data_IF_176212294975
#
_entry.id   IF_176212294975
#
_cell.length_a   1.000
_cell.length_b   1.000
_cell.length_c   1.000
_cell.angle_alpha   90.00
_cell.angle_beta   90.00
_cell.angle_gamma   90.00
#
_symmetry.space_group_name_H-M   'P 1'
#
loop_
_entity.id
_entity.type
_entity.pdbx_description
1 polymer ?
#
# COMPACT_ATOMS: atom_id res chain seq x y z
N UNK A 1 9.79 -14.50 13.93
CA UNK A 1 8.36 -13.78 13.38
C UNK A 1 8.78 -12.68 12.41
N UNK A 2 8.20 -12.88 10.72
CA UNK A 2 8.20 -12.13 10.31
C UNK A 2 8.37 -10.38 10.35
N UNK A 3 8.86 -9.80 9.88
CA UNK A 3 8.68 -8.36 10.20
C UNK A 3 7.47 -7.55 9.21
N UNK A 4 7.08 -6.78 9.59
CA UNK A 4 5.99 -5.71 8.36
C UNK A 4 6.52 -5.75 7.32
N UNK A 5 7.86 -4.96 7.61
CA UNK A 5 8.50 -4.69 5.93
C UNK A 5 8.88 -5.84 5.13
N UNK A 6 9.29 -6.94 5.79
CA UNK A 6 9.17 -8.58 5.04
C UNK A 6 7.70 -8.74 3.96
N UNK A 7 7.22 -8.59 4.85
CA UNK A 7 5.58 -9.07 4.48
C UNK A 7 5.13 -7.85 3.61
N UNK A 8 5.34 -6.56 3.99
CA UNK A 8 4.93 -5.48 2.75
C UNK A 8 5.48 -5.80 1.02
N UNK A 9 6.80 -6.16 1.79
CA UNK A 9 7.89 -6.57 0.59
C UNK A 9 7.38 -7.52 -0.14
N UNK A 10 7.27 -8.72 0.44
CA UNK A 10 6.31 -9.85 -0.58
C UNK A 10 5.18 -9.44 -0.71
N UNK A 11 4.48 -8.96 -0.50
CA UNK A 11 2.91 -9.17 -1.26
C UNK A 11 3.10 -7.86 -2.27
N UNK A 12 3.90 -7.01 -2.33
CA UNK A 12 3.93 -6.18 -3.31
C UNK A 12 4.96 -6.86 -4.42
N UNK A 13 5.72 -7.31 -4.18
CA UNK A 13 6.01 -8.30 -5.19
C UNK A 13 5.27 -9.36 -6.01
N UNK A 14 4.42 -10.00 -4.81
CA UNK A 14 3.43 -10.99 -5.61
C UNK A 14 2.68 -10.41 -6.25
N UNK A 15 2.08 -9.23 -5.73
CA UNK A 15 0.89 -8.54 -6.39
C UNK A 15 1.28 -8.53 -7.94
N UNK A 16 2.62 -7.86 -7.73
CA UNK A 16 3.29 -7.19 -9.34
C UNK A 16 3.48 -8.42 -10.23
N UNK A 17 3.78 -9.87 -9.61
CA UNK A 17 3.52 -11.28 -10.22
C UNK A 17 2.80 -11.25 -10.56
N UNK A 18 1.57 -11.76 -9.90
CA UNK A 18 0.20 -12.49 -10.33
C UNK A 18 -0.51 -11.21 -11.17
N UNK A 19 -0.43 -9.70 -11.49
CA UNK A 19 -0.92 -8.97 -12.23
C UNK A 19 0.11 -9.18 -13.75
N UNK A 20 1.12 -9.56 -13.70
CA UNK A 20 2.13 -9.68 -15.00
C UNK A 20 1.46 -10.88 -15.59
N UNK A 21 0.99 -12.57 -14.64
CA UNK A 21 0.63 -13.41 -15.00
C UNK A 21 -0.82 -13.61 -15.39
N UNK A 22 -1.53 -12.38 -15.03
CA UNK A 22 -2.89 -12.35 -15.34
C UNK A 22 -3.16 -11.69 -16.34
N UNK A 23 -2.08 -10.86 -16.78
CA UNK A 23 -1.89 -10.31 -18.35
C UNK A 23 -1.59 -10.80 -19.01
N UNK A 24 -1.15 -12.41 -18.97
CA UNK A 24 -1.29 -12.82 -19.75
C UNK A 24 -2.35 -13.47 -20.83
N UNK A 25 -1.77 -13.81 -22.06
CA UNK A 25 -3.04 -14.14 -23.27
C UNK A 25 -3.68 -14.84 -22.75
N UNK A 26 -2.81 -16.03 -22.69
CA UNK A 26 -3.52 -17.44 -21.83
C UNK A 26 -4.09 -17.66 -20.69
N UNK A 27 -3.85 -16.47 -19.80
CA UNK A 27 -4.65 -16.60 -18.29
C UNK A 27 -6.25 -16.07 -18.60
N UNK A 28 -6.99 -16.87 -18.38
CA UNK A 28 -8.67 -16.30 -18.50
C UNK A 28 -9.17 -15.60 -17.20
N UNK A 29 -8.43 -15.66 -15.79
CA UNK A 29 -8.82 -15.41 -14.92
C UNK A 29 -8.75 -13.58 -14.28
N UNK A 30 -9.78 -13.28 -13.95
CA UNK A 30 -9.80 -12.18 -13.18
C UNK A 30 -9.15 -11.80 -11.81
N UNK A 31 -8.35 -11.10 -11.92
CA UNK A 31 -7.11 -10.45 -11.24
C UNK A 31 -7.54 -9.17 -10.50
N UNK A 32 -8.96 -9.05 -9.82
CA UNK A 32 -9.13 -7.43 -10.26
C UNK A 32 -8.79 -6.89 -8.69
N UNK A 33 -9.38 -5.69 -8.78
CA UNK A 33 -8.96 -4.54 -7.86
C UNK A 33 -8.91 -4.62 -6.33
N UNK A 34 -10.43 -5.34 -5.88
CA UNK A 34 -11.24 -6.15 -4.91
C UNK A 34 -10.47 -7.43 -4.58
N UNK A 35 -10.37 -8.34 -5.35
CA UNK A 35 -9.12 -9.51 -5.06
C UNK A 35 -8.15 -9.45 -4.64
N UNK A 36 -7.16 -8.16 -5.21
CA UNK A 36 -5.73 -7.69 -4.29
C UNK A 36 -5.95 -7.07 -3.58
N UNK A 37 -7.00 -6.33 -2.60
CA UNK A 37 -6.64 -5.38 -1.67
C UNK A 37 -7.14 -6.41 -1.29
N UNK A 38 -7.85 -7.50 -1.29
CA UNK A 38 -8.89 -8.20 -0.22
C UNK A 38 -7.90 -9.30 0.25
N UNK A 39 -6.76 -10.07 -0.71
CA UNK A 39 -5.91 -10.74 -0.44
C UNK A 39 -4.15 -10.31 0.86
N UNK A 40 -4.77 -9.10 -0.37
CA UNK A 40 -3.16 -8.35 0.97
C UNK A 40 -3.45 -8.08 2.16
N UNK A 41 -4.68 -7.58 2.42
CA UNK A 41 -4.88 -7.18 3.93
C UNK A 41 -4.94 -8.63 5.02
N UNK A 42 -5.65 -9.83 3.96
CA UNK A 42 -5.86 -10.87 4.59
C UNK A 42 -4.51 -11.60 5.20
N UNK A 43 -3.29 -11.54 3.74
CA UNK A 43 -1.83 -11.81 4.54
C UNK A 43 -1.50 -10.89 5.31
N UNK A 44 -1.79 -9.65 5.72
CA UNK A 44 -1.07 -8.89 6.53
C UNK A 44 -1.67 -9.35 8.06
N UNK A 45 -2.63 -9.34 7.98
CA UNK A 45 -3.36 -10.01 9.39
C UNK A 45 -3.01 -10.87 9.59
N UNK A 46 -2.83 -11.90 8.88
CA UNK A 46 -2.39 -13.54 9.09
C UNK A 46 -0.99 -13.48 9.22
N UNK A 47 -0.28 -12.79 8.99
CA UNK A 47 1.02 -13.27 9.85
C UNK A 47 1.33 -11.97 10.54
N UNK A 48 0.18 -10.71 10.79
CA UNK A 48 0.59 -10.40 11.97
C UNK A 48 -0.69 -9.73 12.83
N UNK A 49 -0.68 -11.20 13.36
CA UNK A 49 -1.89 -11.33 13.81
C UNK A 49 -2.13 -10.82 15.83
N UNK A 50 -0.74 -10.59 16.08
CA UNK A 50 -0.69 -9.86 17.35
C UNK A 50 -0.89 -8.00 17.55
N UNK A 51 -0.13 -7.77 16.13
CA UNK A 51 0.13 -6.43 15.70
C UNK A 51 -1.41 -5.66 15.20
N UNK A 52 -2.03 -6.54 14.38
CA UNK A 52 -3.11 -6.33 12.88
C UNK A 52 -4.02 -6.48 13.39
N UNK A 53 -4.72 -5.49 13.34
CA UNK A 53 -6.95 -5.92 13.28
C UNK A 53 -7.19 -5.91 12.18
N UNK A 54 -8.11 -6.59 11.65
CA UNK A 54 -8.67 -6.56 10.43
C UNK A 54 -10.31 -6.75 10.62
N UNK A 55 -10.94 -5.62 10.28
CA UNK A 55 -12.69 -5.21 10.56
C UNK A 55 -13.00 -5.18 9.08
N UNK A 56 -14.25 -6.09 8.73
CA UNK A 56 -14.80 -6.20 7.82
C UNK A 56 -16.66 -6.25 8.43
N UNK A 57 -17.30 -5.02 6.69
CA UNK A 57 -18.36 -4.67 7.48
C UNK A 57 -19.32 -5.04 5.97
N UNK A 58 -20.61 -5.32 6.10
CA UNK A 58 -21.83 -5.60 4.90
C UNK A 58 -21.39 -4.63 4.09
N UNK A 59 -21.45 -4.67 2.91
CA UNK A 59 -21.35 -3.98 1.65
C UNK A 59 -23.03 -2.76 1.65
N UNK A 60 -23.81 -3.53 2.51
CA UNK A 60 -24.98 -3.11 2.07
C UNK A 60 -25.51 -1.16 1.84
N UNK A 61 -24.46 -0.81 2.75
CA UNK A 61 -24.70 1.61 2.79
C UNK A 61 -23.83 1.85 1.85
N UNK A 62 -22.82 0.92 1.30
CA UNK A 62 -21.39 1.76 1.60
C UNK A 62 -20.28 2.62 0.61
N UNK A 63 -20.42 2.29 -0.93
CA UNK A 63 -19.71 2.47 -1.70
C UNK A 63 -20.46 3.90 -2.08
N UNK A 64 -20.75 4.33 -1.69
CA UNK A 64 -22.23 5.80 -2.12
C UNK A 64 -21.42 7.27 -1.51
N UNK A 65 -20.56 7.34 -0.60
CA UNK A 65 -20.46 8.27 0.51
C UNK A 65 -18.62 8.76 0.74
N UNK A 66 -18.08 7.63 0.59
CA UNK A 66 -16.49 8.16 1.00
C UNK A 66 -15.50 7.78 -0.49
N UNK A 67 -15.91 6.93 -1.34
CA UNK A 67 -14.80 6.45 -2.51
C UNK A 67 -13.69 5.84 -2.17
N UNK A 68 -13.74 5.06 -0.87
CA UNK A 68 -12.77 4.59 -0.39
C UNK A 68 -12.80 2.81 -0.51
N UNK A 69 -11.83 2.31 -0.58
CA UNK A 69 -11.72 0.90 -0.22
C UNK A 69 -11.74 0.17 0.84
N UNK A 70 -10.77 0.76 2.01
CA UNK A 70 -10.78 0.73 2.83
C UNK A 70 -9.70 1.92 3.21
N UNK A 71 -9.76 1.76 5.23
CA UNK A 71 -9.26 2.86 5.77
C UNK A 71 -8.20 2.22 6.82
N UNK A 72 -7.06 3.05 6.91
CA UNK A 72 -5.83 2.30 7.25
C UNK A 72 -5.58 3.10 8.73
N UNK A 73 -4.95 2.78 10.12
CA UNK A 73 -4.05 3.08 10.79
C UNK A 73 -3.06 2.48 11.12
N UNK A 74 -2.44 3.48 11.05
CA UNK A 74 -0.75 3.02 11.52
C UNK A 74 -0.42 3.62 12.79
N UNK A 75 -0.20 2.64 14.05
CA UNK A 75 0.14 3.62 15.12
C UNK A 75 1.46 3.54 15.83
N UNK A 76 2.09 4.44 16.09
CA UNK A 76 3.39 4.49 16.52
C UNK A 76 3.15 4.82 17.89
N UNK A 77 4.25 5.05 18.67
CA UNK A 77 4.35 5.15 20.19
C UNK A 77 3.94 6.72 20.23
N UNK A 78 3.88 7.96 19.31
CA UNK A 78 3.91 9.45 19.63
C UNK A 78 2.78 9.63 18.36
N UNK A 79 2.34 8.86 17.54
CA UNK A 79 2.07 9.32 16.35
C UNK A 79 1.23 8.34 16.10
N UNK A 80 -0.21 8.79 15.21
CA UNK A 80 -1.06 7.75 14.68
C UNK A 80 -1.42 8.09 13.32
N UNK A 81 -0.75 7.43 12.62
CA UNK A 81 -1.04 7.72 10.82
C UNK A 81 -2.29 6.98 10.50
N UNK A 82 -3.25 8.00 10.02
CA UNK A 82 -4.76 7.41 9.33
C UNK A 82 -5.05 7.78 7.92
N UNK A 83 -5.46 6.64 6.78
CA UNK A 83 -5.12 6.96 5.59
C UNK A 83 -6.88 6.43 5.08
N UNK A 84 -7.63 7.06 4.56
CA UNK A 84 -8.51 6.83 3.63
C UNK A 84 -7.77 6.22 2.10
N UNK A 85 -8.42 5.02 1.86
CA UNK A 85 -7.37 4.64 0.21
C UNK A 85 -8.03 3.95 -0.47
N UNK A 86 -8.08 4.53 -1.60
CA UNK A 86 -8.79 3.83 -2.62
C UNK A 86 -7.49 3.22 -3.69
N UNK A 87 -7.99 1.84 -4.23
CA UNK A 87 -7.25 1.30 -4.87
C UNK A 87 -7.72 1.42 -6.13
N UNK A 88 -6.59 1.05 -6.91
CA UNK A 88 -6.33 1.13 -8.48
C UNK A 88 -5.64 0.48 -9.57
N UNK A 89 -6.17 -0.65 -9.79
CA UNK A 89 -5.61 -1.40 -10.86
C UNK A 89 -5.06 -0.61 -12.12
N UNK A 90 -3.93 -1.15 -12.48
CA UNK A 90 -3.09 -0.13 -13.57
C UNK A 90 -3.46 -1.41 -14.82
N UNK A 91 -4.31 -1.21 -15.83
CA UNK A 91 -4.52 -1.90 -17.14
C UNK A 91 -2.95 -2.53 -17.97
N UNK A 92 -3.14 -3.89 -18.20
CA UNK A 92 -1.73 -4.40 -19.17
C UNK A 92 -1.15 -3.37 -19.76
N UNK A 93 -1.88 -2.39 -20.25
CA UNK A 93 -1.14 -1.13 -21.33
C UNK A 93 -0.31 -0.27 -20.60
N UNK A 94 -0.37 -0.16 -19.45
CA UNK A 94 0.06 1.03 -18.09
C UNK A 94 -1.21 1.97 -17.80
N UNK A 95 -2.34 1.60 -18.34
CA UNK A 95 -3.76 2.48 -18.68
C UNK A 95 -4.03 2.57 -17.07
N UNK A 96 -4.70 3.98 -16.66
CA UNK A 96 -5.08 4.09 -15.72
C UNK A 96 -6.78 4.34 -15.82
N UNK A 97 -7.62 3.56 -15.40
CA UNK A 97 -8.82 3.60 -15.28
C UNK A 97 -9.84 4.95 -15.28
N UNK A 98 -10.48 5.01 -15.53
CA UNK A 98 -11.43 6.16 -15.12
C UNK A 98 -11.27 6.89 -13.60
N UNK A 99 -10.48 7.37 -13.32
CA UNK A 99 -10.32 8.36 -12.03
C UNK A 99 -11.22 9.17 -11.04
N UNK A 100 -12.04 9.72 -12.63
CA UNK A 100 -13.31 10.63 -12.23
C UNK A 100 -14.35 9.59 -12.29
N UNK A 101 -14.80 8.62 -12.29
CA UNK A 101 -15.62 7.70 -12.00
C UNK A 101 -17.02 7.87 -10.87
N UNK A 102 -17.99 8.16 -11.65
CA UNK A 102 -18.94 8.50 -10.89
C UNK A 102 -19.41 6.58 -10.27
N UNK A 103 -19.46 6.65 -9.07
CA UNK A 103 -20.70 5.74 -7.95
C UNK A 103 -21.28 5.42 -8.33
N UNK A 104 -22.01 4.59 -8.26
CA UNK A 104 -23.71 4.19 -9.30
C UNK A 104 -24.79 5.14 -8.07
N UNK A 105 -25.41 6.48 -8.19
CA UNK A 105 -25.82 6.72 -7.42
C UNK A 105 -24.86 7.96 -6.26
N UNK A 106 -23.91 8.58 -6.48
CA UNK A 106 -22.95 9.17 -6.26
C UNK A 106 -23.58 10.95 -6.72
N UNK A 107 -23.34 11.40 -5.93
CA UNK A 107 -23.27 12.77 -6.58
C UNK A 107 -22.32 13.88 -7.08
N UNK A 108 -20.92 13.08 -6.79
CA UNK A 108 -19.83 13.48 -7.18
C UNK A 108 -18.70 12.64 -6.93
N UNK A 109 -17.92 12.79 -8.07
CA UNK A 109 -16.79 11.68 -8.22
C UNK A 109 -16.26 11.30 -7.56
N UNK A 110 -15.53 9.59 -7.28
CA UNK A 110 -15.11 8.91 -6.48
C UNK A 110 -14.33 9.92 -5.97
N UNK A 111 -13.08 10.47 -6.96
CA UNK A 111 -11.98 11.35 -5.77
C UNK A 111 -11.76 12.37 -5.08
N UNK A 112 -13.18 13.03 -5.21
CA UNK A 112 -13.78 14.13 -4.98
C UNK A 112 -14.70 13.42 -3.08
N UNK A 113 -15.08 12.66 -3.26
CA UNK A 113 -15.98 11.78 -2.39
C UNK A 113 -14.12 11.41 -1.45
N UNK A 114 -13.70 10.77 -1.97
CA UNK A 114 -12.67 10.68 -0.74
C UNK A 114 -12.01 11.93 -0.74
N UNK A 115 -11.72 12.67 -1.11
CA UNK A 115 -10.72 13.73 -0.30
C UNK A 115 -11.18 14.58 0.26
N UNK A 116 -12.62 14.59 -0.06
CA UNK A 116 -14.01 15.35 1.20
C UNK A 116 -13.80 15.24 2.49
N UNK A 117 -14.24 13.55 2.02
CA UNK A 117 -14.44 12.53 3.45
C UNK A 117 -13.05 12.39 4.32
N UNK A 118 -12.21 12.26 3.95
CA UNK A 118 -10.80 12.33 4.48
C UNK A 118 -10.32 13.29 5.19
N UNK A 119 -10.70 14.53 4.79
CA UNK A 119 -10.47 15.90 5.52
C UNK A 119 -11.36 16.18 6.67
N UNK A 120 -12.88 15.49 6.36
CA UNK A 120 -13.86 15.87 7.31
C UNK A 120 -13.38 15.07 8.56
N UNK A 121 -12.63 14.00 8.61
CA UNK A 121 -12.42 12.99 9.40
C UNK A 121 -10.96 12.89 9.42
N UNK A 122 -10.12 13.91 9.17
CA UNK A 122 -8.47 14.60 9.94
C UNK A 122 -7.87 12.94 9.49
N UNK A 123 -8.04 12.71 8.29
CA UNK A 123 -7.10 11.54 7.45
C UNK A 123 -6.33 11.80 6.53
N UNK A 124 -5.59 10.54 6.00
CA UNK A 124 -4.50 11.35 4.63
C UNK A 124 -5.28 10.86 3.37
N UNK A 125 -6.36 11.32 2.33
CA UNK A 125 -6.68 10.72 0.94
C UNK A 125 -5.23 9.83 0.21
N UNK A 126 -5.67 8.73 0.34
CA UNK A 126 -4.43 8.22 -0.66
C UNK A 126 -4.63 7.47 -1.49
N UNK A 127 -4.36 7.33 -2.58
CA UNK A 127 -4.79 5.83 -3.81
C UNK A 127 -3.58 5.18 -3.61
N UNK A 128 -3.53 3.98 -3.59
CA UNK A 128 -2.75 2.74 -3.58
C UNK A 128 -2.98 2.05 -5.10
N UNK A 129 -2.04 1.99 -5.95
CA UNK A 129 -1.88 1.98 -7.45
C UNK A 129 -1.42 0.35 -7.18
N UNK A 130 -2.00 -0.33 -7.81
CA UNK A 130 -1.89 -1.97 -8.19
C UNK A 130 -0.74 -2.53 -9.69
N UNK A 131 0.44 -2.21 -9.50
CA UNK A 131 1.24 -2.47 -11.15
C UNK A 131 1.91 -4.21 -11.28
N UNK A 132 2.27 -3.96 -12.47
CA UNK A 132 3.16 -5.27 -12.51
C UNK A 132 4.34 -4.70 -12.84
N UNK A 133 5.90 -5.54 -12.39
CA UNK A 133 6.70 -4.83 -12.45
C UNK A 133 7.44 -4.07 -13.79
N UNK A 134 6.65 -4.58 -15.30
CA UNK A 134 7.11 -4.38 -16.40
C UNK A 134 6.79 -3.08 -17.06
N UNK A 135 5.53 -2.39 -16.02
CA UNK A 135 5.13 -1.24 -16.62
C UNK A 135 5.81 0.36 -15.77
N UNK A 136 6.67 0.02 -14.88
CA UNK A 136 6.65 0.79 -14.16
C UNK A 136 8.16 1.66 -15.18
N UNK A 137 8.47 3.05 -15.16
CA UNK A 137 9.48 3.82 -16.38
C UNK A 137 10.55 4.60 -15.39
N UNK A 138 9.81 5.15 -14.19
CA UNK A 138 10.61 6.02 -13.30
C UNK A 138 11.85 5.15 -12.43
N UNK A 139 11.27 3.86 -11.86
CA UNK A 139 12.05 3.10 -10.70
C UNK A 139 13.00 2.65 -11.58
N UNK A 140 13.10 2.09 -12.75
CA UNK A 140 14.01 1.44 -13.53
C UNK A 140 15.29 2.63 -13.95
N UNK A 141 15.76 3.16 -12.95
CA UNK A 141 17.03 3.74 -13.39
C UNK A 141 18.36 3.25 -12.10
N UNK A 142 18.70 1.70 -12.26
CA UNK A 142 20.02 1.30 -11.87
C UNK A 142 20.76 0.54 -13.04
N UNK A 143 21.34 1.44 -13.95
CA UNK A 143 22.37 0.68 -14.62
C UNK A 143 23.49 -0.25 -14.19
N UNK A 144 22.93 -1.74 -13.38
CA UNK A 144 24.12 -1.96 -12.58
C UNK A 144 23.99 -3.80 -13.70
N UNK A 145 25.12 -4.09 -14.65
CA UNK A 145 25.37 -5.36 -14.45
C UNK A 145 24.95 -6.79 -13.68
N UNK A 146 23.69 -7.28 -14.86
CA UNK A 146 23.91 -7.96 -14.85
C UNK A 146 23.46 -9.31 -13.06
N UNK A 147 23.41 -9.17 -11.73
CA UNK A 147 23.03 -9.24 -10.67
C UNK A 147 21.90 -9.58 -9.70
N UNK A 148 21.03 -8.20 -9.87
CA UNK A 148 20.13 -7.38 -8.84
C UNK A 148 18.89 -6.87 -9.91
N UNK A 149 18.16 -7.53 -9.48
CA UNK A 149 16.85 -7.07 -10.17
C UNK A 149 15.67 -6.12 -8.79
N UNK A 150 15.25 -4.69 -9.60
CA UNK A 150 14.50 -3.83 -8.29
C UNK A 150 13.35 -4.61 -8.58
N UNK A 151 12.31 -4.76 -7.52
CA UNK A 151 11.37 -5.53 -7.04
C UNK A 151 10.67 -4.99 -6.01
N UNK A 152 10.21 -3.81 -5.92
CA UNK A 152 9.67 -2.57 -5.81
C UNK A 152 7.87 -2.33 -6.16
N UNK A 153 7.47 -2.70 -7.23
CA UNK A 153 6.51 -2.67 -7.52
C UNK A 153 5.54 -3.34 -7.00
N UNK A 154 4.43 -3.57 -7.61
CA UNK A 154 2.87 -4.02 -6.79
C UNK A 154 2.19 -3.09 -6.17
N UNK A 155 2.30 -2.25 -5.34
CA UNK A 155 1.77 -1.69 -4.72
C UNK A 155 2.36 -0.22 -3.96
N UNK A 156 2.16 0.97 -5.01
CA UNK A 156 2.17 2.05 -5.31
C UNK A 156 1.49 3.12 -4.81
N UNK A 157 1.55 3.95 -3.55
CA UNK A 157 0.97 4.87 -2.43
C UNK A 157 1.13 6.11 -3.11
N UNK A 158 0.11 6.85 -3.04
CA UNK A 158 0.32 8.39 -3.77
C UNK A 158 -0.48 9.36 -3.08
N UNK A 159 -0.68 10.23 -2.93
CA UNK A 159 -1.24 11.52 -2.67
C UNK A 159 -2.34 11.64 -3.41
N UNK A 160 -3.90 11.47 -3.05
CA UNK A 160 -5.04 11.83 -4.02
C UNK A 160 -5.66 13.11 -4.58
N UNK A 161 -4.86 14.09 -3.80
CA UNK A 161 -4.44 15.21 -4.10
C UNK A 161 -3.94 15.76 -4.99
N UNK A 162 -2.56 14.81 -5.28
CA UNK A 162 -1.99 15.24 -6.44
C UNK A 162 -2.25 14.24 -7.60
N UNK A 163 -3.17 12.98 -7.30
CA UNK A 163 -3.75 12.09 -8.50
C UNK A 163 -4.79 12.95 -9.22
N UNK A 164 -5.46 13.97 -8.03
CA UNK A 164 -6.70 14.98 -8.86
C UNK A 164 -6.08 15.68 -9.38
N UNK A 165 -5.06 16.39 -9.29
CA UNK A 165 -4.42 17.65 -10.04
C UNK A 165 -3.90 16.91 -10.93
N UNK A 166 -3.01 15.95 -10.74
CA UNK A 166 -2.42 15.58 -12.67
C UNK A 166 -3.34 14.71 -13.56
N UNK A 167 -4.70 14.01 -12.73
CA UNK A 167 -5.57 13.37 -13.68
C UNK A 167 -4.81 12.06 -14.74
N UNK A 168 -3.69 11.24 -13.69
CA UNK A 168 -3.02 10.87 -15.00
C UNK A 168 -3.71 9.26 -15.41
N UNK A 169 -3.31 9.68 -16.95
CA UNK A 169 -3.81 8.15 -18.04
C UNK A 169 -3.00 7.28 -17.81
N UNK A 170 -1.76 7.42 -17.36
CA UNK A 170 -1.11 6.36 -17.33
C UNK A 170 -0.37 6.09 -16.45
N UNK A 171 0.20 4.95 -16.26
CA UNK A 171 1.29 5.44 -14.52
C UNK A 171 2.46 6.26 -14.67
N UNK A 172 3.28 6.50 -15.77
CA UNK A 172 4.38 7.06 -15.81
C UNK A 172 3.57 8.72 -15.44
N UNK A 173 2.92 8.95 -15.79
CA UNK A 173 2.46 10.79 -15.71
C UNK A 173 2.65 10.31 -14.44
N UNK A 174 2.11 9.52 -13.15
CA UNK A 174 2.39 9.90 -11.51
C UNK A 174 3.59 9.20 -11.10
N UNK A 175 3.99 8.12 -11.61
CA UNK A 175 4.88 7.27 -10.75
C UNK A 175 6.08 8.00 -10.07
N UNK A 176 6.80 9.42 -10.42
CA UNK A 176 7.64 10.50 -9.41
C UNK A 176 6.67 10.50 -8.20
N UNK A 177 5.59 10.63 -8.20
CA UNK A 177 4.69 11.22 -7.14
C UNK A 177 3.98 10.11 -6.32
N UNK A 178 4.15 8.56 -6.44
CA UNK A 178 3.92 7.69 -6.11
C UNK A 178 5.30 6.68 -5.18
N UNK A 179 4.93 6.20 -4.41
CA UNK A 179 6.07 5.09 -3.40
C UNK A 179 6.03 3.79 -3.14
N UNK A 180 6.27 2.83 -2.99
CA UNK A 180 6.19 1.94 -3.09
C UNK A 180 5.19 1.84 -1.39
N UNK A 181 4.87 0.71 -0.72
CA UNK A 181 4.14 0.60 0.15
C UNK A 181 4.95 0.23 1.47
N UNK A 182 6.19 -0.09 1.25
CA UNK A 182 6.91 -0.67 2.54
C UNK A 182 7.76 0.69 2.41
N UNK A 183 7.86 1.73 1.96
CA UNK A 183 8.31 3.06 2.64
C UNK A 183 7.39 3.55 3.89
N UNK A 184 5.70 2.72 4.23
CA UNK A 184 5.74 3.01 5.65
C UNK A 184 6.15 2.67 6.54
N UNK A 185 7.28 1.27 5.86
CA UNK A 185 9.03 1.27 7.45
C UNK A 185 9.67 1.87 6.91
N UNK A 186 10.00 1.76 6.02
CA UNK A 186 11.67 2.41 5.92
C UNK A 186 11.48 2.78 4.15
N UNK A 187 12.89 4.40 4.09
CA UNK A 187 12.60 4.85 2.66
C UNK A 187 13.89 4.26 1.72
N UNK A 188 14.12 3.13 2.04
CA UNK A 188 15.21 2.32 1.14
C UNK A 188 14.49 1.75 0.06
N UNK A 189 15.41 1.55 -1.09
CA UNK A 189 15.15 0.75 -2.05
C UNK A 189 15.81 -0.45 -1.82
N UNK A 190 15.38 -1.63 -2.50
CA UNK A 190 15.52 -2.91 -2.09
C UNK A 190 15.67 -3.23 -3.92
N UNK A 191 16.45 -4.34 -3.58
CA UNK A 191 17.49 -5.36 -4.72
C UNK A 191 16.86 -6.48 -4.40
N UNK A 192 16.48 -7.73 -5.16
CA UNK A 192 16.86 -9.07 -4.99
C UNK A 192 17.76 -9.54 -5.66
N UNK A 193 18.15 -10.51 -5.12
CA UNK A 193 19.39 -11.33 -6.14
C UNK A 193 19.22 -12.75 -6.32
N UNK A 194 18.79 -13.15 -7.98
CA UNK A 194 19.03 -14.19 -8.96
C UNK A 194 19.35 -15.26 -7.82
N UNK A 195 18.79 -16.48 -7.26
CA UNK A 195 20.04 -17.22 -6.70
C UNK A 195 19.93 -18.52 -8.24
N UNK A 196 20.79 -18.35 -8.86
CA UNK A 196 21.06 -19.26 -9.89
C UNK A 196 20.94 -20.54 -9.76
N UNK A 197 20.69 -21.45 -8.24
CA UNK A 197 20.65 -22.89 -7.65
C UNK A 197 18.92 -23.23 -8.02
N UNK A 198 18.30 -21.80 -7.39
CA UNK A 198 16.90 -21.87 -7.52
C UNK A 198 16.34 -22.15 -8.89
N UNK A 199 16.99 -21.78 -9.64
CA UNK A 199 16.21 -21.53 -11.56
C UNK A 199 16.65 -23.11 -11.65
N UNK A 200 17.74 -24.33 -11.32
CA UNK A 200 18.07 -25.33 -11.76
C UNK A 200 17.05 -26.44 -11.19
N UNK A 201 16.54 -25.72 -10.28
CA UNK A 201 15.21 -26.94 -9.24
C UNK A 201 13.99 -26.26 -9.19
N UNK A 202 13.32 -25.71 -10.16
CA UNK A 202 11.71 -25.83 -10.56
C UNK A 202 11.10 -26.31 -10.47
N UNK A 203 11.00 -27.13 -9.22
CA UNK A 203 10.05 -28.34 -8.42
C UNK A 203 8.83 -27.65 -7.24
N UNK A 204 8.27 -27.34 -7.65
CA UNK A 204 7.58 -27.11 -6.11
C UNK A 204 7.54 -26.80 -5.06
N UNK A 205 8.43 -25.76 -5.33
CA UNK A 205 8.69 -24.97 -4.16
C UNK A 205 7.46 -23.57 -3.75
N UNK A 206 6.78 -23.76 -2.42
CA UNK A 206 5.48 -22.95 -2.14
C UNK A 206 5.90 -21.21 -2.75
N UNK A 207 4.94 -20.94 -3.10
CA UNK A 207 5.08 -18.90 -3.55
C UNK A 207 5.40 -18.18 -2.22
N UNK A 208 5.67 -19.01 -0.64
CA UNK A 208 6.15 -18.11 0.53
C UNK A 208 7.82 -17.83 0.01
N UNK A 209 8.11 -18.83 -0.54
CA UNK A 209 9.71 -18.51 -0.59
C UNK A 209 10.59 -17.64 -1.84
N UNK A 210 9.36 -17.15 -2.48
CA UNK A 210 9.78 -16.12 -3.99
C UNK A 210 10.37 -14.90 -3.37
N UNK A 211 10.77 -14.48 -2.50
CA UNK A 211 11.96 -12.83 -2.48
C UNK A 211 13.28 -13.66 -1.97
N UNK A 212 13.86 -13.77 -3.63
CA UNK A 212 15.84 -13.65 -3.44
C UNK A 212 16.11 -12.67 -2.06
N UNK A 213 17.63 -13.23 -1.58
CA UNK A 213 17.38 -12.28 -0.34
C UNK A 213 17.35 -10.49 -0.83
N UNK A 214 17.01 -9.73 -0.13
CA UNK A 214 16.55 -8.44 0.03
C UNK A 214 17.29 -7.74 0.41
N UNK A 215 18.04 -6.93 -0.70
CA UNK A 215 19.42 -6.09 0.05
C UNK A 215 18.98 -4.79 -0.17
N UNK A 216 19.04 -4.11 0.78
CA UNK A 216 19.08 -2.71 0.85
C UNK A 216 20.41 -1.64 -0.52
N UNK A 217 19.69 -1.03 -1.25
CA UNK A 217 20.59 -0.50 -2.21
C UNK A 217 20.97 0.95 -1.25
N UNK A 218 22.07 1.26 -1.63
CA UNK A 218 22.90 2.00 -1.60
C UNK A 218 22.58 3.29 -1.73
N UNK A 219 22.54 3.33 -2.95
CA UNK A 219 21.64 4.58 -3.72
C UNK A 219 20.50 4.31 -3.49
N UNK A 220 19.71 5.65 -2.74
CA UNK A 220 18.24 6.93 -2.69
C UNK A 220 17.76 6.97 -1.59
N UNK A 221 17.57 8.18 -2.16
CA UNK A 221 16.41 8.40 -0.90
C UNK A 221 15.28 8.77 -1.85
N UNK A 222 14.06 8.25 -1.39
CA UNK A 222 12.93 8.24 -1.98
C UNK A 222 12.24 9.56 -2.50
N UNK A 223 11.06 9.71 -3.33
CA UNK A 223 10.65 10.94 -3.58
C UNK A 223 9.59 10.90 -1.90
N UNK A 224 9.78 12.31 -1.60
CA UNK A 224 8.67 12.54 0.12
C UNK A 224 7.54 12.82 -0.83
N UNK A 225 6.89 11.90 -0.54
CA UNK A 225 5.28 12.19 -0.83
C UNK A 225 4.44 12.88 0.51
N UNK A 226 5.18 12.81 1.33
CA UNK A 226 4.85 13.13 3.01
C UNK A 226 3.82 12.84 4.06
N UNK A 227 4.48 11.36 3.68
CA UNK A 227 3.73 10.15 4.16
C UNK A 227 5.21 9.96 5.17
N UNK A 228 5.08 10.00 6.68
CA UNK A 228 5.96 9.20 7.51
C UNK A 228 6.06 7.73 7.28
N UNK A 229 7.38 6.97 8.04
CA UNK A 229 7.93 6.15 8.57
C UNK A 229 7.49 5.86 10.05
N UNK A 230 6.98 4.68 9.84
CA UNK A 230 7.02 3.53 11.32
C UNK A 230 8.17 4.43 12.26
N UNK A 231 9.39 4.60 12.10
CA UNK A 231 10.00 5.35 12.92
C UNK A 231 9.90 6.28 13.09
N UNK A 232 9.56 7.32 11.96
CA UNK A 232 9.06 8.83 12.97
C UNK A 232 7.93 9.11 13.48
N UNK A 233 7.28 8.04 13.45
CA UNK A 233 5.73 8.04 14.19
C UNK A 233 5.78 7.45 15.41
N UNK A 234 7.24 6.98 15.98
CA UNK A 234 7.47 6.53 17.08
C UNK A 234 8.80 7.56 17.59
N UNK A 235 8.95 8.44 16.70
CA UNK A 235 10.07 9.70 17.57
C UNK A 235 9.33 11.11 17.95
N UNK A 236 9.16 11.40 19.33
CA UNK A 236 8.59 12.53 19.46
C UNK A 236 9.48 13.82 18.95
N UNK A 237 10.56 13.40 18.37
CA UNK A 237 11.35 14.76 17.86
C UNK A 237 10.84 14.90 16.48
N UNK A 238 10.00 14.45 15.42
CA UNK A 238 9.63 14.64 14.41
C UNK A 238 8.64 15.42 14.70
N UNK A 239 8.52 16.64 14.48
CA UNK A 239 7.37 17.88 14.25
C UNK A 239 5.89 17.02 13.07
N UNK A 240 5.38 15.95 13.45
CA UNK A 240 4.20 15.34 12.51
C UNK A 240 2.70 15.98 12.77
N UNK A 241 2.62 17.10 14.07
CA UNK A 241 1.35 17.03 14.41
C UNK A 241 0.68 18.23 13.07
N UNK A 242 1.42 18.57 12.26
CA UNK A 242 1.08 19.74 11.18
C UNK A 242 0.31 18.81 9.84
N UNK A 243 1.13 17.38 9.72
CA UNK A 243 0.59 16.53 8.23
C UNK A 243 -1.04 16.11 8.56
N UNK A 244 -1.54 16.18 6.95
CA UNK A 244 -2.54 15.62 7.15
C UNK A 244 -2.28 14.30 7.52
N UNK A 245 -3.76 13.46 8.31
CA UNK A 245 -3.90 12.24 8.33
C UNK A 245 -3.09 11.97 9.60
N UNK A 246 -2.08 12.62 10.37
CA UNK A 246 -1.33 12.43 11.79
C UNK A 246 -2.28 13.08 12.76
N UNK A 247 -2.00 12.18 13.45
CA UNK A 247 -2.78 12.37 15.22
C UNK A 247 -1.85 11.86 16.13
N UNK A 248 -1.66 12.94 17.66
CA UNK A 248 -0.76 12.14 18.30
C UNK A 248 -1.82 10.69 19.09
N UNK A 249 -0.75 9.32 19.24
CA UNK A 249 -0.99 8.60 19.87
C UNK A 249 -2.07 8.72 21.24
N UNK A 250 -2.75 8.50 21.80
CA UNK A 250 -3.30 8.23 22.93
C UNK A 250 -2.40 7.33 23.90
N UNK A 251 -2.62 7.43 25.39
CA UNK A 251 -1.90 6.46 25.71
C UNK A 251 -2.39 5.14 26.19
N UNK A 252 -3.79 5.06 26.35
CA UNK A 252 -4.85 4.17 26.32
C UNK A 252 -4.96 3.71 24.85
N UNK A 253 -4.64 2.20 25.09
CA UNK A 253 -5.64 1.50 23.38
C UNK A 253 -7.13 2.15 23.09
N UNK A 254 -6.94 2.80 21.53
CA UNK A 254 -8.03 3.31 21.45
C UNK A 254 -9.29 2.81 21.67
N UNK A 255 -10.44 3.15 22.07
CA UNK A 255 -11.91 2.24 22.20
C UNK A 255 -12.30 1.95 20.89
N UNK A 256 -12.78 0.27 21.13
CA UNK A 256 -13.04 -0.52 20.21
C UNK A 256 -14.45 -0.11 19.00
N UNK A 257 -13.87 0.21 18.00
CA UNK A 257 -14.33 0.56 16.64
C UNK A 257 -15.40 0.00 16.63
N UNK A 258 -16.57 0.40 16.64
CA UNK A 258 -18.28 -0.56 17.11
C UNK A 258 -18.44 -0.35 15.45
N UNK A 259 -19.20 -0.97 15.33
CA UNK A 259 -19.99 -1.17 13.53
C UNK A 259 -21.04 -0.05 13.21
N UNK A 260 -21.44 0.67 14.41
CA UNK A 260 -22.55 2.03 14.23
C UNK A 260 -21.45 2.81 13.59
N UNK A 261 -20.03 3.09 14.47
CA UNK A 261 -18.77 4.02 13.98
C UNK A 261 -18.45 3.77 12.11
N UNK A 262 -18.47 2.16 11.96
CA UNK A 262 -18.38 2.32 10.42
C UNK A 262 -19.50 2.72 9.45
N UNK A 263 -20.96 2.34 10.14
CA UNK A 263 -22.06 2.78 9.21
C UNK A 263 -22.03 4.64 8.95
N UNK A 264 -21.53 5.33 10.13
CA UNK A 264 -21.50 6.32 10.34
C UNK A 264 -20.19 6.78 9.39
N UNK A 265 -19.45 6.24 9.29
CA UNK A 265 -17.85 6.82 8.17
C UNK A 265 -18.02 6.38 7.23
N UNK A 266 -18.57 5.24 6.54
CA UNK A 266 -18.85 4.46 5.12
C UNK A 266 -17.87 4.05 4.87
N UNK A 267 -17.11 2.97 5.19
CA UNK A 267 -16.12 2.02 5.67
C UNK A 267 -16.15 0.93 5.89
N UNK A 268 -15.82 -0.23 4.48
CA UNK A 268 -16.22 -1.54 4.22
C UNK A 268 -15.25 -2.26 5.22
N UNK A 269 -13.78 -1.82 4.67
CA UNK A 269 -12.64 -2.71 5.44
C UNK A 269 -11.59 -1.51 6.28
N UNK A 270 -11.47 -2.20 7.64
CA UNK A 270 -10.66 -1.26 8.26
C UNK A 270 -9.15 -1.98 8.43
N UNK A 271 -8.22 -1.50 8.55
CA UNK A 271 -7.06 -2.22 9.31
C UNK A 271 -6.29 -1.48 10.11
N UNK A 272 -6.36 -1.88 11.41
CA UNK A 272 -5.37 -1.35 12.29
C UNK A 272 -3.95 -1.79 12.55
N UNK A 273 -2.68 -1.41 12.62
CA UNK A 273 -1.63 -2.01 12.70
C UNK A 273 -0.54 -1.44 13.84
N UNK A 274 -0.58 -1.65 14.79
CA UNK A 274 0.37 -1.55 16.52
C UNK A 274 1.88 -1.33 16.12
N UNK A 275 2.29 -0.90 15.87
CA UNK A 275 3.65 -1.02 15.60
C UNK A 275 4.32 0.50 16.85
N UNK A 276 3.91 0.31 18.06
CA UNK A 276 4.64 0.88 18.70
C UNK A 276 5.63 0.35 19.44
N UNK A 277 5.87 -0.93 19.20
CA UNK A 277 6.80 -1.82 19.42
C UNK A 277 6.99 -2.42 18.26
N UNK A 278 7.98 -1.50 17.34
CA UNK A 278 8.06 -2.47 15.72
C UNK A 278 9.09 -3.56 16.13
N UNK A 279 9.01 -4.62 15.32
CA UNK A 279 9.92 -5.68 15.44
C UNK A 279 11.52 -5.54 14.93
N UNK A 280 12.36 -4.25 15.94
CA UNK A 280 13.68 -3.46 15.36
C UNK A 280 14.41 -4.82 14.74
N UNK A 281 14.09 -5.85 14.06
CA UNK A 281 15.06 -7.25 13.56
C UNK A 281 15.14 -6.98 11.77
N UNK A 282 14.16 -5.93 11.84
CA UNK A 282 13.92 -6.10 10.47
C UNK A 282 14.85 -5.03 9.14
N UNK A 283 15.72 -3.94 9.95
CA UNK A 283 16.30 -2.63 9.22
C UNK A 283 17.87 -2.87 9.72
N UNK A 284 18.10 -3.75 10.79
CA UNK A 284 19.63 -3.73 11.12
C UNK A 284 20.26 -5.04 10.95
N UNK A 285 20.77 -5.22 9.91
CA UNK A 285 21.56 -5.83 9.18
C UNK A 285 22.49 -5.73 8.10
#
# INVERSE_FOLDING_TARGET
>A
MISLLHTLLELGHSTSKNLEFAHSPDVKVSYGEETITETNLLEIRRRHAREVTLLTFSKSQESKNTGADWEWHIIGRVYTLKMRVQAKRIHKAGGIGNLKQMGKGASQPQIDLLIEDAKANDLFPAYCFYCAEPQRSYWIKGTVKEKFESFETGCLIADAETVKSKAPKKLDDIENDTVPWHFLCTRHKFSTRQNPYLLRFQEDLPIERYIEEIIPSPEDRATDIGLPTIFQLNEGRSRLDERKGISRTPEAVGEEITPEDFKKRGITRFLKIDMRAPDLFAIRR
#
